data_IF_720150875253
#
_entry.id   IF_720150875253
#
_cell.length_a   1.000
_cell.length_b   1.000
_cell.length_c   1.000
_cell.angle_alpha   90.00
_cell.angle_beta   90.00
_cell.angle_gamma   90.00
#
_symmetry.space_group_name_H-M   'P 1'
#
loop_
_entity.id
_entity.type
_entity.pdbx_description
1 polymer ?
#
# COMPACT_ATOMS: atom_id res chain seq x y z
N UNK A 1 -39.79 -50.45 0.70
CA UNK A 1 -40.23 -49.50 1.52
C UNK A 1 -38.46 -49.21 2.47
N UNK A 2 -37.32 -49.56 1.23
CA UNK A 2 -35.78 -49.37 2.04
C UNK A 2 -34.91 -48.06 0.62
N UNK A 3 -36.07 -47.34 0.04
CA UNK A 3 -35.34 -46.95 -0.86
C UNK A 3 -35.66 -44.93 -0.79
N UNK A 4 -36.32 -44.90 0.86
CA UNK A 4 -36.98 -43.58 0.49
C UNK A 4 -36.48 -42.91 1.27
N UNK A 5 -35.71 -43.50 2.44
CA UNK A 5 -35.14 -42.55 3.63
C UNK A 5 -33.47 -41.97 2.84
N UNK A 6 -32.90 -42.50 1.86
CA UNK A 6 -31.61 -41.57 1.95
C UNK A 6 -31.30 -40.94 0.98
N UNK A 7 -32.60 -40.39 0.68
CA UNK A 7 -32.58 -38.72 -0.03
C UNK A 7 -33.14 -37.38 0.65
N UNK A 8 -33.15 -38.24 1.89
CA UNK A 8 -33.50 -36.90 3.12
C UNK A 8 -32.99 -36.44 3.73
N UNK A 9 -31.42 -37.18 3.56
CA UNK A 9 -29.88 -36.48 3.91
C UNK A 9 -29.12 -35.65 3.45
N UNK A 10 -29.21 -35.44 2.37
CA UNK A 10 -27.90 -34.88 1.52
C UNK A 10 -28.69 -33.40 0.94
N UNK A 11 -29.76 -32.92 1.53
CA UNK A 11 -30.76 -31.68 1.31
C UNK A 11 -29.92 -30.94 2.69
N UNK A 12 -29.05 -31.50 3.58
CA UNK A 12 -28.97 -30.29 5.04
C UNK A 12 -27.51 -29.51 4.80
N UNK A 13 -26.85 -30.32 3.72
CA UNK A 13 -25.63 -29.69 3.84
C UNK A 13 -25.10 -28.54 2.89
N UNK A 14 -26.32 -28.02 2.54
CA UNK A 14 -26.04 -26.09 1.74
C UNK A 14 -26.36 -25.13 2.73
N UNK A 15 -26.44 -24.94 4.08
CA UNK A 15 -26.78 -23.88 4.71
C UNK A 15 -25.55 -22.54 4.42
N UNK A 16 -26.43 -21.43 4.09
CA UNK A 16 -25.45 -20.56 3.47
C UNK A 16 -24.53 -20.32 4.86
N UNK A 17 -23.33 -20.16 4.60
CA UNK A 17 -22.44 -19.11 5.97
C UNK A 17 -22.77 -18.00 5.79
N UNK A 18 -23.62 -17.82 7.01
CA UNK A 18 -24.36 -16.16 7.45
C UNK A 18 -23.14 -15.99 7.45
N UNK A 19 -22.44 -14.70 7.21
CA UNK A 19 -21.13 -13.71 7.62
C UNK A 19 -21.51 -13.66 9.40
N UNK A 20 -20.45 -13.64 9.95
CA UNK A 20 -20.97 -13.58 11.41
C UNK A 20 -20.95 -11.81 11.48
N UNK A 21 -21.58 -11.76 11.82
CA UNK A 21 -22.13 -9.87 11.89
C UNK A 21 -21.18 -10.09 13.41
N UNK A 22 -20.90 -10.92 14.11
CA UNK A 22 -19.92 -10.44 15.85
C UNK A 22 -18.14 -11.01 15.46
N UNK A 23 -17.55 -10.84 16.21
CA UNK A 23 -16.37 -11.34 16.23
C UNK A 23 -16.28 -12.24 17.29
N UNK A 24 -15.05 -13.10 17.22
CA UNK A 24 -15.39 -14.05 18.57
C UNK A 24 -15.40 -14.08 20.07
N UNK A 25 -15.26 -12.78 20.11
CA UNK A 25 -16.10 -12.13 22.03
C UNK A 25 -17.05 -12.05 21.98
N UNK A 26 -17.81 -12.51 20.75
CA UNK A 26 -19.10 -11.65 21.03
C UNK A 26 -19.74 -10.28 20.31
N UNK A 27 -18.64 -9.44 20.32
CA UNK A 27 -18.84 -8.40 20.26
C UNK A 27 -19.24 -7.77 18.66
N UNK A 28 -20.27 -6.79 18.70
CA UNK A 28 -20.89 -6.56 16.80
C UNK A 28 -19.97 -5.57 16.34
N UNK A 29 -19.69 -6.57 14.72
CA UNK A 29 -18.54 -5.69 13.89
C UNK A 29 -19.47 -4.55 13.33
N UNK A 30 -18.62 -3.55 13.38
CA UNK A 30 -18.52 -2.08 13.29
C UNK A 30 -19.12 -1.84 12.42
N UNK A 31 -19.72 -0.87 11.86
CA UNK A 31 -20.20 -0.84 10.26
C UNK A 31 -19.51 -0.29 9.41
N UNK A 32 -18.24 0.59 10.27
CA UNK A 32 -17.13 1.33 9.00
C UNK A 32 -16.68 -0.64 8.09
N UNK A 33 -16.19 -1.30 8.90
CA UNK A 33 -16.16 -3.02 8.23
C UNK A 33 -16.53 -3.41 7.34
N UNK A 34 -17.86 -2.88 6.65
CA UNK A 34 -19.08 -3.55 6.50
C UNK A 34 -19.21 -2.01 4.90
N UNK A 35 -18.42 -1.19 5.24
CA UNK A 35 -18.65 -0.02 4.15
C UNK A 35 -17.22 -0.34 3.27
N UNK A 36 -17.94 -1.19 1.76
CA UNK A 36 -17.55 -1.16 0.66
C UNK A 36 -17.22 -0.19 -0.33
N UNK A 37 -17.89 0.98 -0.10
CA UNK A 37 -17.96 1.86 -0.89
C UNK A 37 -16.46 2.25 -1.58
N UNK A 38 -16.63 2.51 -3.37
CA UNK A 38 -15.33 2.61 -3.91
C UNK A 38 -15.47 4.09 -3.83
N UNK A 39 -14.26 4.77 -3.33
CA UNK A 39 -14.29 6.03 -3.41
C UNK A 39 -13.73 6.51 -5.12
N UNK A 40 -15.19 7.47 -5.32
CA UNK A 40 -14.84 8.56 -6.95
C UNK A 40 -14.23 9.56 -6.75
N UNK A 41 -12.73 9.16 -7.22
CA UNK A 41 -11.74 9.73 -7.55
C UNK A 41 -11.98 11.71 -7.94
N UNK A 42 -13.91 11.66 -8.52
CA UNK A 42 -13.49 13.03 -9.34
C UNK A 42 -13.78 13.79 -8.12
N UNK A 43 -14.26 13.46 -6.36
CA UNK A 43 -14.55 13.99 -5.68
C UNK A 43 -13.66 14.64 -4.79
N UNK A 44 -12.45 13.91 -5.25
CA UNK A 44 -11.16 14.50 -4.06
C UNK A 44 -10.13 15.27 -4.89
N UNK A 45 -10.91 15.96 -5.87
CA UNK A 45 -10.12 17.70 -6.41
C UNK A 45 -9.65 17.54 -8.23
N UNK A 46 -8.75 17.73 -8.33
CA UNK A 46 -7.91 18.04 -9.20
C UNK A 46 -7.64 16.59 -9.53
N UNK A 47 -6.97 16.30 -10.67
CA UNK A 47 -6.10 15.18 -11.25
C UNK A 47 -4.54 15.41 -11.94
N UNK A 48 -3.70 14.90 -11.18
CA UNK A 48 -2.35 15.33 -11.74
C UNK A 48 -2.01 14.16 -12.53
N UNK A 49 -1.88 13.77 -13.42
CA UNK A 49 -1.73 12.44 -14.20
C UNK A 49 -0.06 12.56 -14.27
N UNK A 50 0.56 11.59 -13.81
CA UNK A 50 2.11 11.87 -13.70
C UNK A 50 3.21 11.91 -15.04
N UNK A 51 1.88 11.72 -16.04
CA UNK A 51 2.86 11.64 -17.44
C UNK A 51 3.07 13.36 -17.79
N UNK A 52 1.89 14.14 -16.94
CA UNK A 52 2.37 15.16 -17.79
C UNK A 52 3.60 16.47 -17.06
N UNK A 53 4.16 15.38 -15.53
CA UNK A 53 5.19 15.78 -15.46
C UNK A 53 6.30 15.26 -15.70
N UNK A 54 6.46 15.08 -16.84
CA UNK A 54 7.91 14.00 -17.49
C UNK A 54 7.89 12.38 -17.16
N UNK A 55 6.82 11.91 -16.55
CA UNK A 55 7.34 10.64 -15.96
C UNK A 55 7.03 9.35 -16.79
N UNK A 56 7.76 9.14 -16.93
CA UNK A 56 7.79 7.78 -18.35
C UNK A 56 7.58 6.50 -18.12
N UNK A 57 6.35 5.44 -18.37
CA UNK A 57 6.51 4.33 -18.12
C UNK A 57 7.69 3.58 -18.43
N UNK A 58 8.66 3.56 -17.33
CA UNK A 58 9.98 2.85 -17.63
C UNK A 58 10.43 2.29 -16.23
N UNK A 59 10.44 0.83 -16.07
CA UNK A 59 10.72 0.14 -15.08
C UNK A 59 12.04 0.24 -14.15
N UNK A 60 13.20 0.64 -15.03
CA UNK A 60 14.36 0.66 -14.83
C UNK A 60 15.15 2.10 -14.46
N UNK A 61 14.47 3.36 -14.88
CA UNK A 61 14.64 4.85 -14.71
C UNK A 61 13.95 4.66 -13.39
N UNK A 62 14.35 5.51 -12.37
CA UNK A 62 14.07 5.89 -10.85
C UNK A 62 13.64 7.15 -11.47
N UNK A 63 12.74 7.82 -11.05
CA UNK A 63 12.05 9.12 -10.93
C UNK A 63 11.24 9.58 -9.87
N UNK A 64 11.71 9.35 -8.96
CA UNK A 64 11.49 9.42 -7.57
C UNK A 64 11.08 11.31 -7.62
N UNK A 65 11.72 12.12 -7.49
CA UNK A 65 12.03 13.66 -7.67
C UNK A 65 10.73 14.31 -8.69
N UNK A 66 10.47 12.96 -9.75
CA UNK A 66 9.52 13.97 -10.64
C UNK A 66 7.89 13.58 -10.55
N UNK A 67 7.73 12.34 -9.19
CA UNK A 67 6.71 11.72 -8.95
C UNK A 67 6.42 12.96 -8.16
N UNK A 68 7.19 13.14 -6.95
CA UNK A 68 7.44 13.85 -6.08
C UNK A 68 6.77 15.33 -6.54
N UNK A 69 7.56 16.21 -7.59
CA UNK A 69 7.17 17.03 -8.12
C UNK A 69 5.61 17.38 -8.35
N UNK A 70 4.93 16.12 -8.78
CA UNK A 70 3.52 15.99 -9.43
C UNK A 70 2.31 16.28 -7.50
N UNK A 71 2.81 15.86 -7.16
CA UNK A 71 2.52 15.83 -5.77
C UNK A 71 2.73 17.14 -4.93
N UNK A 72 3.60 17.60 -4.94
CA UNK A 72 4.08 18.96 -4.34
C UNK A 72 3.08 20.36 -4.92
N UNK A 73 3.10 20.05 -6.30
CA UNK A 73 2.19 20.70 -7.29
C UNK A 73 0.86 20.77 -6.60
N UNK A 74 0.49 19.21 -6.74
CA UNK A 74 -1.49 19.21 -6.21
C UNK A 74 -1.46 19.84 -4.76
N UNK A 75 -0.26 19.86 -3.86
CA UNK A 75 -0.61 20.28 -2.51
C UNK A 75 -0.55 22.03 -2.57
N UNK A 76 0.57 22.86 -3.27
CA UNK A 76 0.38 24.23 -3.81
C UNK A 76 -0.48 24.02 -4.54
N UNK A 77 -1.02 23.63 -5.17
CA UNK A 77 -2.77 23.93 -5.70
C UNK A 77 -4.12 23.75 -5.14
N UNK A 78 -3.76 23.34 -3.14
CA UNK A 78 -5.27 22.74 -2.84
C UNK A 78 -5.58 21.52 -2.30
N UNK A 79 -4.75 20.90 -2.96
CA UNK A 79 -4.40 19.58 -2.96
C UNK A 79 -5.26 18.69 -4.49
N UNK A 80 -5.37 17.54 -4.64
CA UNK A 80 -5.68 17.08 -5.54
C UNK A 80 -5.51 15.03 -5.55
N UNK A 81 -5.82 14.64 -6.66
CA UNK A 81 -5.08 13.13 -7.03
C UNK A 81 -3.95 13.17 -7.82
N UNK A 82 -3.21 11.99 -7.58
CA UNK A 82 -2.03 12.42 -8.21
C UNK A 82 -2.48 10.70 -8.84
N UNK A 83 -2.79 10.73 -10.38
CA UNK A 83 -3.04 9.76 -10.87
C UNK A 83 -1.48 8.89 -11.22
N UNK A 84 -1.51 7.41 -11.24
CA UNK A 84 -0.49 7.20 -12.12
C UNK A 84 -1.20 6.05 -12.87
N UNK A 85 -0.57 6.44 -14.24
CA UNK A 85 -1.30 5.66 -15.46
C UNK A 85 -1.17 4.37 -15.60
N UNK A 86 -1.41 3.79 -16.68
CA UNK A 86 -0.95 1.90 -16.48
C UNK A 86 0.52 2.25 -17.92
N UNK A 87 1.25 1.47 -16.75
CA UNK A 87 2.87 1.28 -16.80
C UNK A 87 3.37 0.86 -15.61
N UNK A 88 4.74 0.32 -15.58
CA UNK A 88 5.74 0.60 -14.08
C UNK A 88 6.31 1.37 -14.49
N UNK A 89 6.58 2.18 -12.89
CA UNK A 89 6.72 3.55 -12.65
C UNK A 89 8.03 3.25 -11.21
N UNK A 90 9.58 3.46 -11.62
CA UNK A 90 10.48 3.09 -10.70
C UNK A 90 10.43 4.11 -9.58
N UNK A 91 10.11 3.93 -8.38
CA UNK A 91 10.49 5.31 -7.64
C UNK A 91 10.99 4.77 -6.17
N UNK A 92 11.93 5.84 -5.30
CA UNK A 92 12.19 5.58 -4.13
C UNK A 92 11.30 6.51 -3.16
N UNK A 93 11.26 6.80 -1.89
CA UNK A 93 10.27 7.53 -1.04
C UNK A 93 9.58 8.33 -1.37
N UNK A 94 8.68 8.60 -1.41
CA UNK A 94 7.16 9.83 -1.87
C UNK A 94 6.49 10.10 -0.73
N UNK A 95 6.82 11.10 -0.61
CA UNK A 95 5.99 11.84 0.75
C UNK A 95 4.57 13.12 0.16
N UNK A 96 3.28 12.54 0.58
CA UNK A 96 2.04 12.52 0.70
C UNK A 96 1.81 13.76 1.49
N UNK A 97 1.08 15.18 1.16
CA UNK A 97 0.94 16.35 1.80
C UNK A 97 -0.44 16.37 2.34
N UNK A 98 -0.88 17.31 2.91
CA UNK A 98 -2.47 17.12 2.99
C UNK A 98 -3.30 17.83 1.85
N UNK A 99 -4.36 16.78 2.05
CA UNK A 99 -5.38 17.13 1.17
C UNK A 99 -4.75 16.30 -0.76
N UNK A 100 -3.41 15.79 -0.62
CA UNK A 100 -3.04 15.37 -1.77
C UNK A 100 -3.52 13.45 -1.49
N UNK A 101 -3.92 12.88 -2.51
CA UNK A 101 -4.67 11.43 -2.84
C UNK A 101 -3.50 10.71 -4.00
N UNK A 102 -3.22 9.63 -4.06
CA UNK A 102 -2.68 8.54 -4.84
C UNK A 102 -3.95 7.68 -5.85
N UNK A 103 -4.03 7.76 -6.82
CA UNK A 103 -4.97 6.36 -7.58
C UNK A 103 -3.64 5.81 -8.80
N UNK A 104 -3.96 4.48 -8.72
CA UNK A 104 -3.33 3.73 -9.38
C UNK A 104 -4.69 3.26 -10.36
N UNK A 105 -4.51 3.33 -11.84
CA UNK A 105 -5.14 2.62 -12.78
C UNK A 105 -4.43 1.52 -12.70
N UNK A 106 -5.97 0.55 -13.99
CA UNK A 106 -5.40 -0.57 -14.02
C UNK A 106 -4.41 -1.06 -14.70
N UNK A 107 -3.75 -2.07 -14.11
CA UNK A 107 -2.04 -2.46 -15.20
C UNK A 107 -1.25 -1.25 -14.95
N UNK A 108 -1.29 -0.38 -13.69
CA UNK A 108 -0.36 0.39 -13.01
C UNK A 108 0.21 0.00 -12.23
N UNK A 109 1.37 0.20 -12.00
CA UNK A 109 2.68 -0.32 -11.06
C UNK A 109 3.59 0.41 -10.70
N UNK A 110 3.11 1.38 -9.19
CA UNK A 110 4.12 1.96 -8.56
C UNK A 110 5.17 0.79 -7.65
N UNK A 111 6.56 0.91 -8.52
CA UNK A 111 7.64 0.00 -8.10
C UNK A 111 8.47 0.90 -7.19
N UNK A 112 9.23 0.14 -6.18
CA UNK A 112 9.98 0.69 -5.33
C UNK A 112 10.98 0.39 -5.42
N UNK A 113 12.43 0.97 -5.82
CA UNK A 113 13.58 0.66 -5.86
C UNK A 113 13.94 -0.43 -5.26
N UNK A 114 15.24 -1.00 -5.48
CA UNK A 114 16.00 -2.01 -4.96
C UNK A 114 16.94 -1.51 -4.44
N UNK A 115 17.53 -0.53 -4.46
CA UNK A 115 18.09 0.62 -3.62
C UNK A 115 17.71 0.84 -2.44
N UNK A 116 18.18 0.70 -1.26
CA UNK A 116 18.02 1.30 -0.13
C UNK A 116 18.40 2.91 0.13
N UNK A 117 19.07 3.27 -0.39
CA UNK A 117 19.84 4.32 -0.74
C UNK A 117 18.42 5.81 -0.83
N UNK A 118 17.87 5.27 -1.57
CA UNK A 118 16.63 5.76 -2.32
C UNK A 118 15.77 6.08 -1.10
N UNK A 119 15.75 5.67 0.27
CA UNK A 119 14.66 5.69 1.28
C UNK A 119 15.35 6.64 2.25
N UNK A 120 14.95 7.66 2.61
CA UNK A 120 15.76 8.31 3.99
C UNK A 120 15.37 7.88 5.28
N UNK A 121 16.13 8.06 5.93
CA UNK A 121 16.31 7.43 7.28
C UNK A 121 15.31 8.90 7.84
N UNK A 122 13.94 8.61 8.41
CA UNK A 122 13.00 9.16 9.30
C UNK A 122 12.65 8.95 10.39
N UNK A 123 12.16 10.06 11.46
CA UNK A 123 11.55 9.11 12.65
C UNK A 123 10.33 8.52 12.63
N UNK A 124 10.04 7.76 12.87
CA UNK A 124 8.78 6.34 12.51
C UNK A 124 8.23 5.55 13.54
N UNK A 125 7.43 4.79 13.53
CA UNK A 125 7.57 3.87 14.83
C UNK A 125 7.24 2.48 13.82
N UNK A 126 7.89 1.26 14.37
CA UNK A 126 7.64 -0.17 14.35
C UNK A 126 7.74 -0.91 15.06
N UNK A 127 6.77 -1.95 15.29
CA UNK A 127 6.39 -2.86 16.21
C UNK A 127 6.17 -2.02 17.16
N UNK A 128 5.65 -0.90 17.79
CA UNK A 128 4.82 -0.69 18.90
C UNK A 128 5.86 0.73 19.30
N UNK A 129 7.93 0.78 18.66
CA UNK A 129 8.63 1.37 19.12
C UNK A 129 8.64 2.57 18.50
N UNK A 130 9.26 4.07 19.11
CA UNK A 130 9.46 4.79 17.94
C UNK A 130 11.23 4.84 17.47
N UNK A 131 11.57 5.24 16.47
CA UNK A 131 13.12 4.74 16.32
C UNK A 131 13.61 5.18 14.54
N UNK A 132 14.31 5.41 14.30
CA UNK A 132 15.20 6.02 13.17
C UNK A 132 14.90 4.31 11.92
N UNK A 133 14.08 4.76 11.35
CA UNK A 133 13.81 3.50 9.78
C UNK A 133 14.22 4.23 8.90
N UNK A 134 14.18 3.31 7.97
CA UNK A 134 13.90 3.55 6.48
C UNK A 134 12.29 4.22 5.64
N UNK A 135 12.35 5.24 5.16
CA UNK A 135 10.91 5.20 4.80
C UNK A 135 10.33 4.48 4.05
N UNK A 136 8.74 4.94 3.94
CA UNK A 136 8.05 4.04 3.25
C UNK A 136 8.44 4.06 1.64
N UNK A 137 7.67 3.48 0.40
CA UNK A 137 7.30 3.54 -1.03
C UNK A 137 6.37 4.87 -0.82
N UNK A 138 5.34 4.78 -0.08
CA UNK A 138 4.26 5.81 0.03
C UNK A 138 4.22 6.25 1.54
N UNK A 139 4.19 7.48 1.52
CA UNK A 139 4.10 7.93 2.88
C UNK A 139 3.46 9.27 3.15
N UNK A 140 2.36 9.14 4.22
CA UNK A 140 1.52 10.03 4.45
C UNK A 140 1.34 10.12 6.16
N UNK A 141 2.40 10.64 6.44
CA UNK A 141 2.33 11.07 7.96
C UNK A 141 1.69 12.41 8.64
N UNK A 142 0.76 12.40 9.27
CA UNK A 142 -0.53 13.10 9.71
C UNK A 142 -1.09 13.78 8.71
N UNK A 143 -1.59 12.95 8.04
CA UNK A 143 -2.18 13.81 6.67
C UNK A 143 -3.58 12.97 6.94
N UNK A 144 -4.21 14.33 7.26
CA UNK A 144 -5.76 13.42 7.85
C UNK A 144 -6.43 13.18 6.02
N UNK A 145 -7.46 12.23 5.69
CA UNK A 145 -8.08 12.06 4.83
C UNK A 145 -7.41 11.78 3.90
N UNK A 146 -6.26 10.88 3.82
CA UNK A 146 -5.66 10.53 2.70
C UNK A 146 -5.95 9.16 2.08
N UNK A 147 -6.19 9.29 0.79
CA UNK A 147 -7.07 8.08 0.29
C UNK A 147 -6.44 7.27 -1.07
N UNK A 148 -5.72 5.98 -0.99
CA UNK A 148 -5.14 5.16 -2.13
C UNK A 148 -6.44 4.58 -2.39
N UNK A 149 -6.42 4.91 -3.88
CA UNK A 149 -7.71 4.27 -5.13
C UNK A 149 -7.01 3.26 -5.96
N UNK A 150 -7.89 2.71 -6.73
CA UNK A 150 -7.78 2.22 -7.74
C UNK A 150 -7.27 0.54 -7.90
N UNK A 151 -7.29 -0.05 -9.56
CA UNK A 151 -6.72 -1.22 -9.02
C UNK A 151 -5.52 -1.94 -9.58
N UNK A 152 -4.35 -0.77 -9.74
CA UNK A 152 -3.00 -0.68 -9.94
C UNK A 152 -2.74 -1.69 -8.59
N UNK A 153 -1.32 -1.65 -9.01
CA UNK A 153 -0.19 -2.22 -7.51
C UNK A 153 1.26 -1.08 -7.25
N UNK A 154 0.71 -1.37 -5.63
CA UNK A 154 2.26 -1.15 -5.42
C UNK A 154 3.32 -2.08 -4.82
N UNK A 155 4.17 -2.52 -5.52
CA UNK A 155 5.74 -2.83 -5.15
C UNK A 155 6.71 -2.81 -4.61
N UNK A 156 6.91 -3.41 -3.63
CA UNK A 156 8.12 -2.39 -2.74
C UNK A 156 9.28 -3.39 -3.19
N UNK A 157 9.32 -4.25 -4.10
CA UNK A 157 10.81 -5.02 -4.63
C UNK A 157 11.24 -4.90 -3.87
N UNK A 158 10.93 -5.55 -2.53
CA UNK A 158 12.40 -5.51 -1.33
C UNK A 158 12.58 -7.01 -1.60
N UNK A 159 13.50 -7.54 -2.68
CA UNK A 159 14.20 -8.98 -2.29
C UNK A 159 15.29 -9.06 -2.22
N UNK A 160 16.20 -7.78 -3.01
CA UNK A 160 17.55 -7.49 -2.77
C UNK A 160 17.85 -7.18 -1.02
N UNK A 161 16.53 -6.27 -0.50
CA UNK A 161 16.57 -5.86 0.56
C UNK A 161 16.61 -6.73 2.03
N UNK A 162 15.75 -8.13 1.76
CA UNK A 162 15.44 -9.04 2.56
C UNK A 162 16.73 -10.44 2.50
N UNK A 163 17.36 -10.22 1.01
CA UNK A 163 18.08 -11.74 1.03
C UNK A 163 19.76 -10.64 2.26
N UNK A 164 19.50 -9.65 1.92
CA UNK A 164 20.98 -8.55 2.66
C UNK A 164 20.48 -8.82 4.14
N UNK A 165 19.30 -8.37 4.68
CA UNK A 165 19.29 -8.77 6.00
C UNK A 165 18.95 -10.08 6.83
N UNK A 166 18.90 -10.76 5.96
CA UNK A 166 18.71 -12.31 6.27
C UNK A 166 20.17 -12.92 6.21
N UNK A 167 21.06 -12.54 5.50
CA UNK A 167 22.42 -12.62 5.53
C UNK A 167 23.40 -12.38 6.80
N UNK A 168 23.29 -10.99 6.78
CA UNK A 168 23.38 -10.57 7.61
C UNK A 168 22.95 -10.95 9.44
N UNK A 169 22.02 -11.74 9.76
CA UNK A 169 21.26 -12.44 10.68
C UNK A 169 22.17 -13.86 10.55
N UNK A 170 22.40 -14.59 9.79
CA UNK A 170 23.13 -15.30 9.77
C UNK A 170 24.58 -15.61 9.95
N UNK A 171 25.30 -14.30 9.67
CA UNK A 171 26.59 -14.02 9.95
C UNK A 171 26.81 -13.55 11.49
N UNK A 172 25.60 -12.72 11.88
CA UNK A 172 25.72 -12.45 13.31
C UNK A 172 23.92 -12.74 14.04
N UNK A 173 23.80 -14.04 14.18
CA UNK A 173 22.53 -14.38 14.83
C UNK A 173 22.57 -14.06 16.18
N UNK A 174 23.33 -13.44 17.26
CA UNK A 174 23.26 -12.55 18.10
C UNK A 174 22.76 -11.36 18.16
N UNK A 175 23.21 -10.42 16.36
CA UNK A 175 22.49 -9.39 16.89
C UNK A 175 21.21 -9.10 16.76
N UNK A 176 20.54 -8.11 17.76
CA UNK A 176 19.39 -7.75 18.07
C UNK A 176 19.25 -6.49 17.98
N UNK A 177 20.10 -5.89 17.52
CA UNK A 177 20.39 -3.76 17.20
C UNK A 177 19.70 -4.43 15.44
N UNK A 178 19.08 -3.79 15.28
CA UNK A 178 18.09 -3.11 13.92
C UNK A 178 18.78 -2.43 13.10
N UNK A 179 19.55 -1.38 13.75
CA UNK A 179 20.26 -0.82 13.09
C UNK A 179 21.86 -1.60 12.56
N UNK A 180 22.17 -2.63 13.02
CA UNK A 180 23.32 -3.20 12.64
C UNK A 180 22.48 -4.28 11.74
N UNK A 181 21.35 -4.66 11.29
CA UNK A 181 20.86 -5.78 10.76
C UNK A 181 20.23 -4.74 9.16
N UNK A 182 20.66 -3.40 8.92
CA UNK A 182 20.34 -2.81 7.69
C UNK A 182 21.28 -3.18 7.12
N UNK A 183 21.05 -3.04 5.78
CA UNK A 183 21.37 -3.15 4.19
C UNK A 183 22.45 -2.19 4.12
#
# INVERSE_FOLDING_TARGET
IMKLITFVCAAFLCLPSLAQEKFPDGTPVSDWFKDSKIVDINTLGKKYILTDYGVINDSTLLQTEKIQSAIDAAAQNGGGVIVIPKGTYLSGALFFKPKTHLHLEEGAVLKGSDDISNFPIIDTRMEGQSLKYFAALVNADKVDGFTLSGKGTIDGNGLRYWKSSWLRRKVNPQCTNMDELRP
#
